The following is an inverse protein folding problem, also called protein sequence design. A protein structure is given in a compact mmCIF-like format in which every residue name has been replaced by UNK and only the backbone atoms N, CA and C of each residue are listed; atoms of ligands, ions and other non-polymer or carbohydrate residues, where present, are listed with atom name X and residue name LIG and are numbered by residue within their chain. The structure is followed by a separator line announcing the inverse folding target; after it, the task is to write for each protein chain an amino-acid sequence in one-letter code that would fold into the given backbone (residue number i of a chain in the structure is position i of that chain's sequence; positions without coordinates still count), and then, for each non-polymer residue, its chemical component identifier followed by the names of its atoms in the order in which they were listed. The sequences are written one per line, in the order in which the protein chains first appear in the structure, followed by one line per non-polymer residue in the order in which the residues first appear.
data_IF_121448006041
#
_entry.id   IF_121448006041
#
_cell.length_a   1.000
_cell.length_b   1.000
_cell.length_c   1.000
_cell.angle_alpha   90.00
_cell.angle_beta   90.00
_cell.angle_gamma   90.00
#
_symmetry.space_group_name_H-M   'P 1'
#
loop_
_entity.id
_entity.type
_entity.pdbx_description
1 polymer ?
#
# COMPACT_ATOMS: atom_id res chain seq x y z
N UNK A 1 -25.90 15.20 -69.70
CA UNK A 1 -25.69 16.10 -68.61
C UNK A 1 -25.32 15.00 -67.64
N UNK A 2 -24.58 14.60 -66.65
CA UNK A 2 -24.19 13.42 -65.77
C UNK A 2 -23.80 14.64 -64.13
N UNK A 3 -24.83 14.50 -63.41
CA UNK A 3 -24.66 14.15 -62.35
C UNK A 3 -24.25 14.08 -60.97
N UNK A 4 -22.65 14.29 -60.73
CA UNK A 4 -21.97 13.57 -59.86
C UNK A 4 -22.30 14.32 -58.80
N UNK A 5 -23.20 13.58 -57.67
CA UNK A 5 -23.17 13.70 -56.18
C UNK A 5 -22.28 13.68 -55.46
N UNK A 6 -21.44 14.88 -55.33
CA UNK A 6 -20.35 14.54 -53.59
C UNK A 6 -21.54 14.36 -52.92
N UNK A 7 -20.94 13.39 -51.75
CA UNK A 7 -20.79 12.99 -50.84
C UNK A 7 -20.33 13.29 -49.57
N UNK A 8 -20.19 14.49 -48.76
CA UNK A 8 -19.35 14.96 -47.84
C UNK A 8 -19.39 13.81 -46.87
N UNK A 9 -18.25 13.52 -46.28
CA UNK A 9 -18.49 12.55 -45.22
C UNK A 9 -18.01 13.08 -43.95
N UNK A 10 -19.20 13.45 -42.85
CA UNK A 10 -18.70 14.60 -41.82
C UNK A 10 -17.74 13.40 -40.78
N UNK A 11 -16.34 13.88 -40.74
CA UNK A 11 -15.40 12.47 -39.35
C UNK A 11 -16.07 13.21 -38.36
N UNK A 12 -16.74 12.80 -37.06
CA UNK A 12 -16.90 13.28 -35.98
C UNK A 12 -15.70 12.80 -35.49
N UNK A 13 -14.91 13.59 -34.91
CA UNK A 13 -13.53 13.41 -33.99
C UNK A 13 -13.97 13.31 -32.42
N UNK A 14 -14.24 12.18 -32.21
CA UNK A 14 -14.50 12.00 -30.60
C UNK A 14 -13.07 12.02 -29.84
N UNK A 15 -12.91 13.57 -29.43
CA UNK A 15 -12.04 13.61 -28.41
C UNK A 15 -11.66 13.13 -27.14
N UNK A 16 -10.89 11.61 -26.80
CA UNK A 16 -11.14 11.41 -25.65
C UNK A 16 -10.91 12.51 -24.49
N UNK A 17 -12.40 12.26 -23.57
CA UNK A 17 -12.39 13.26 -22.37
C UNK A 17 -11.39 13.01 -21.54
N UNK A 18 -10.31 13.82 -20.98
CA UNK A 18 -9.54 13.45 -19.93
C UNK A 18 -10.16 13.05 -18.55
N UNK A 19 -10.28 12.11 -18.65
CA UNK A 19 -10.68 11.75 -16.83
C UNK A 19 -10.26 12.66 -15.66
N UNK A 20 -10.85 13.44 -15.19
CA UNK A 20 -10.71 14.30 -14.08
C UNK A 20 -10.04 13.71 -13.11
N UNK A 21 -8.95 13.71 -12.79
CA UNK A 21 -8.48 13.14 -11.69
C UNK A 21 -8.43 13.12 -10.14
N UNK A 22 -9.19 12.63 -9.01
CA UNK A 22 -9.54 13.12 -8.21
C UNK A 22 -9.25 12.57 -6.78
N UNK A 23 -9.23 12.93 -5.55
CA UNK A 23 -8.94 12.10 -4.47
C UNK A 23 -9.99 10.79 -3.65
N UNK A 24 -9.71 10.03 -3.38
CA UNK A 24 -10.60 9.20 -2.72
C UNK A 24 -9.86 9.06 -1.35
N UNK A 25 -10.88 9.44 -0.27
CA UNK A 25 -10.49 9.26 1.24
C UNK A 25 -10.90 8.00 1.78
N UNK A 26 -10.10 7.38 2.35
CA UNK A 26 -10.35 5.74 2.93
C UNK A 26 -10.29 6.21 4.20
N UNK A 27 -11.67 5.59 5.32
CA UNK A 27 -11.66 6.06 6.55
C UNK A 27 -12.19 4.37 7.25
N UNK A 28 -11.01 3.94 8.40
CA UNK A 28 -11.23 2.97 9.01
C UNK A 28 -11.59 2.86 10.28
N UNK A 29 -12.06 2.30 10.95
CA UNK A 29 -12.79 2.00 12.09
C UNK A 29 -12.61 0.34 12.86
N UNK A 30 -12.61 0.41 13.64
CA UNK A 30 -12.89 -1.05 14.17
C UNK A 30 -14.25 -0.88 14.27
N UNK A 31 -14.82 -2.37 14.83
CA UNK A 31 -16.29 -2.47 15.53
C UNK A 31 -16.70 -1.86 16.53
N UNK A 32 -15.90 -1.03 17.26
CA UNK A 32 -15.87 0.00 18.65
C UNK A 32 -16.21 1.54 18.17
N UNK A 33 -16.08 1.61 16.75
CA UNK A 33 -15.69 2.79 16.23
C UNK A 33 -14.59 3.30 16.34
N UNK A 34 -13.15 2.83 17.28
CA UNK A 34 -12.03 3.44 17.05
C UNK A 34 -11.23 3.42 15.68
N UNK A 35 -10.15 4.44 15.42
CA UNK A 35 -9.90 4.34 14.58
C UNK A 35 -8.51 3.56 14.13
N UNK A 36 -8.54 3.23 13.13
CA UNK A 36 -8.18 2.02 12.47
C UNK A 36 -6.07 2.69 12.04
N UNK A 37 -5.13 2.84 12.92
CA UNK A 37 -3.21 3.39 12.32
C UNK A 37 -3.37 2.11 11.10
N UNK A 38 -2.33 2.69 10.07
CA UNK A 38 -1.98 1.21 9.52
C UNK A 38 -2.69 0.20 8.76
N UNK A 39 -3.61 0.49 8.50
CA UNK A 39 -4.29 -0.31 8.07
C UNK A 39 -3.85 0.40 6.05
N UNK A 40 -3.63 -0.34 5.29
CA UNK A 40 -2.99 -0.20 3.64
C UNK A 40 -4.42 -0.33 3.06
N UNK A 41 -4.69 0.60 2.19
CA UNK A 41 -5.59 0.82 1.04
C UNK A 41 -4.88 0.95 -0.03
N UNK A 42 -5.44 0.00 -1.12
CA UNK A 42 -4.79 -0.36 -2.89
C UNK A 42 -6.12 -0.26 -3.73
N UNK A 43 -5.48 0.74 -4.35
CA UNK A 43 -6.85 0.75 -5.34
C UNK A 43 -6.56 0.82 -6.87
N UNK A 44 -7.09 -0.42 -7.37
CA UNK A 44 -6.73 -0.54 -8.66
C UNK A 44 -8.45 -0.46 -10.24
N UNK A 45 -7.53 0.53 -10.70
CA UNK A 45 -8.66 0.70 -11.88
C UNK A 45 -8.46 -0.37 -13.09
N UNK A 46 -9.19 0.15 -13.88
CA UNK A 46 -9.27 -0.96 -14.67
C UNK A 46 -8.32 -0.02 -16.61
N UNK A 47 -8.01 1.09 -16.00
CA UNK A 47 -6.47 1.67 -16.63
C UNK A 47 -4.88 1.44 -16.30
N UNK A 48 -4.48 0.72 -17.55
CA UNK A 48 -2.91 0.87 -17.04
C UNK A 48 -2.27 1.83 -16.53
N UNK A 49 -1.55 1.47 -15.86
CA UNK A 49 -0.44 2.56 -14.69
C UNK A 49 0.41 2.73 -15.24
N UNK A 50 -0.04 4.58 -15.96
CA UNK A 50 0.85 5.02 -16.98
C UNK A 50 2.43 5.18 -16.87
N UNK A 51 2.39 5.58 -15.60
CA UNK A 51 3.86 5.62 -14.88
C UNK A 51 4.36 4.29 -13.95
N UNK A 52 5.54 4.73 -13.46
CA UNK A 52 6.32 3.45 -13.12
C UNK A 52 5.83 4.72 -11.19
N UNK A 53 5.21 3.46 -10.72
CA UNK A 53 4.94 4.09 -9.35
C UNK A 53 6.13 4.30 -8.60
N UNK A 54 6.19 5.49 -7.20
CA UNK A 54 6.34 5.94 -6.78
C UNK A 54 5.83 7.18 -5.55
N UNK A 55 6.25 6.59 -4.55
CA UNK A 55 5.91 7.43 -3.70
C UNK A 55 6.85 8.57 -2.77
N UNK A 56 6.40 9.51 -1.97
CA UNK A 56 7.48 10.56 -1.31
C UNK A 56 7.81 10.15 -0.17
N UNK A 57 7.67 9.25 0.23
CA UNK A 57 8.03 8.52 1.69
C UNK A 57 9.46 8.01 1.40
N UNK A 58 10.66 7.68 2.55
CA UNK A 58 11.18 6.75 2.67
C UNK A 58 10.92 5.45 2.61
N UNK A 59 11.65 4.56 1.63
CA UNK A 59 11.69 3.17 1.25
C UNK A 59 12.71 2.48 2.40
N UNK A 60 12.46 2.86 3.60
CA UNK A 60 13.17 2.44 4.92
C UNK A 60 12.31 1.60 5.99
N UNK A 61 13.15 0.69 6.68
CA UNK A 61 12.75 0.31 8.14
C UNK A 61 13.73 -0.01 9.07
N UNK A 62 13.32 0.82 9.72
CA UNK A 62 14.85 1.24 10.59
C UNK A 62 14.18 0.70 11.88
N UNK A 63 15.27 0.33 12.56
CA UNK A 63 15.24 -0.67 13.63
C UNK A 63 16.00 0.21 15.26
N UNK A 64 15.47 0.78 16.20
CA UNK A 64 15.66 1.62 17.60
C UNK A 64 14.88 0.61 18.46
N UNK A 65 15.11 0.92 19.81
CA UNK A 65 14.69 0.66 20.89
C UNK A 65 14.07 -0.77 20.73
N UNK A 66 14.49 -1.47 20.21
CA UNK A 66 14.26 -3.02 19.97
C UNK A 66 12.88 -3.22 19.51
N UNK A 67 12.50 -2.44 18.18
CA UNK A 67 11.66 -2.48 17.13
C UNK A 67 11.54 -2.53 15.51
N UNK A 68 10.52 -2.27 14.70
CA UNK A 68 10.92 -1.63 13.81
C UNK A 68 9.86 -1.06 13.52
N UNK A 69 10.28 0.72 12.61
CA UNK A 69 10.16 1.39 12.57
C UNK A 69 10.14 2.15 11.00
N UNK A 70 9.21 2.21 10.25
CA UNK A 70 7.66 1.70 10.46
C UNK A 70 6.81 0.38 10.97
N UNK A 71 5.69 0.21 11.81
CA UNK A 71 5.48 -1.21 11.28
C UNK A 71 4.66 -1.55 10.57
N UNK A 72 3.97 -0.88 9.87
CA UNK A 72 3.94 -1.08 8.04
C UNK A 72 4.44 -0.15 7.13
N UNK A 73 4.82 -0.89 6.28
CA UNK A 73 5.76 0.48 4.88
C UNK A 73 5.09 -0.15 3.64
N UNK A 74 4.15 1.09 3.30
CA UNK A 74 3.95 0.44 1.51
C UNK A 74 4.79 0.89 0.60
N UNK A 75 5.67 0.21 -0.12
CA UNK A 75 6.77 0.35 -1.46
C UNK A 75 5.85 -0.16 -2.61
N UNK A 76 6.26 0.40 -3.78
CA UNK A 76 5.79 -0.02 -4.79
C UNK A 76 6.92 -1.31 -5.50
N UNK A 77 6.40 -2.19 -6.26
CA UNK A 77 7.25 -3.72 -7.18
C UNK A 77 8.54 -2.80 -7.73
N UNK A 78 9.33 -3.40 -6.96
CA UNK A 78 11.34 -3.24 -7.62
C UNK A 78 11.71 -2.31 -7.06
N UNK A 79 11.00 -1.69 -5.55
CA UNK A 79 11.67 -0.93 -4.54
C UNK A 79 13.06 -1.88 -3.77
N UNK A 80 13.65 -0.88 -3.42
CA UNK A 80 14.78 -1.07 -2.66
C UNK A 80 14.73 -0.76 -1.46
N UNK A 81 14.44 -1.48 -0.25
CA UNK A 81 14.41 -1.33 0.93
C UNK A 81 15.38 -1.50 2.07
N UNK A 82 15.55 0.31 2.14
CA UNK A 82 16.99 -0.25 3.16
C UNK A 82 16.29 -0.43 4.72
N UNK A 83 17.52 -0.90 5.18
CA UNK A 83 17.00 -1.62 6.99
C UNK A 83 18.60 -0.97 8.20
N UNK A 84 18.31 -0.13 8.16
CA UNK A 84 19.63 0.75 8.83
C UNK A 84 18.85 0.33 10.30
N UNK A 85 20.38 -0.24 11.33
CA UNK A 85 20.01 -0.13 12.66
C UNK A 85 20.82 0.74 13.47
N UNK A 86 19.50 1.86 13.65
CA UNK A 86 19.47 2.53 14.66
C UNK A 86 19.77 2.40 16.40
N UNK A 87 19.62 1.11 16.98
CA UNK A 87 19.89 0.51 17.85
C UNK A 87 21.69 0.63 18.76
N UNK A 88 21.70 0.46 19.90
CA UNK A 88 22.73 0.03 20.54
C UNK A 88 23.20 -1.00 20.60
N UNK A 89 22.27 -2.11 20.29
CA UNK A 89 22.70 -3.52 20.27
C UNK A 89 22.41 -3.96 18.49
N UNK A 90 23.13 -5.46 18.29
CA UNK A 90 22.54 -5.70 16.68
C UNK A 90 21.25 -6.88 16.36
N UNK A 91 20.62 -6.70 15.33
CA UNK A 91 19.96 -7.10 14.79
C UNK A 91 19.96 -8.23 13.89
N UNK A 92 18.91 -8.99 13.97
CA UNK A 92 18.94 -10.15 12.42
C UNK A 92 17.02 -9.81 11.87
N UNK A 93 17.37 -9.46 10.89
CA UNK A 93 15.98 -8.88 10.24
C UNK A 93 15.91 -10.26 8.88
N UNK A 94 14.74 -10.59 9.37
CA UNK A 94 13.83 -11.97 8.12
C UNK A 94 12.68 -12.27 7.88
N UNK A 95 12.53 -12.50 6.67
CA UNK A 95 10.95 -12.96 6.65
C UNK A 95 10.95 -14.44 5.81
N UNK A 96 9.76 -15.01 6.00
CA UNK A 96 9.98 -15.98 5.48
C UNK A 96 8.27 -16.12 4.65
N UNK A 97 7.61 -15.09 3.96
CA UNK A 97 6.51 -14.63 3.53
C UNK A 97 6.82 -15.16 2.11
N UNK A 98 5.70 -16.01 1.49
CA UNK A 98 5.85 -16.63 0.31
C UNK A 98 6.31 -15.81 -0.96
N UNK A 99 5.78 -14.01 -0.93
CA UNK A 99 5.75 -12.83 -1.19
C UNK A 99 7.74 -12.27 -1.52
N UNK A 100 8.64 -13.05 -0.31
CA UNK A 100 10.01 -12.42 -0.30
C UNK A 100 10.25 -13.12 0.92
N UNK A 101 11.56 -14.26 0.49
CA UNK A 101 11.96 -14.79 1.44
C UNK A 101 13.51 -13.96 1.55
N UNK A 102 13.88 -13.66 2.62
CA UNK A 102 15.48 -13.10 3.41
C UNK A 102 15.68 -12.86 4.96
N UNK A 103 17.07 -13.23 4.76
CA UNK A 103 17.81 -13.20 5.89
C UNK A 103 19.02 -11.95 6.34
N UNK A 104 18.92 -11.39 6.61
CA UNK A 104 20.69 -9.78 7.04
C UNK A 104 20.51 -10.53 7.98
N UNK A 105 21.60 -11.01 8.06
CA UNK A 105 22.19 -11.75 9.24
C UNK A 105 22.62 -10.81 10.31
N UNK A 106 22.45 -11.14 11.53
CA UNK A 106 23.12 -10.16 12.55
C UNK A 106 24.63 -9.05 12.38
N UNK A 107 23.46 -7.79 12.11
CA UNK A 107 24.30 -6.72 11.99
C UNK A 107 23.80 -5.47 12.94
N UNK A 108 25.32 -4.26 13.21
CA UNK A 108 24.80 -3.52 14.10
C UNK A 108 24.89 -2.06 13.30
N UNK A 109 25.15 -0.65 13.68
CA UNK A 109 24.70 0.42 13.25
C UNK A 109 25.75 0.68 12.03
N UNK A 110 27.03 -0.34 12.07
CA UNK A 110 28.11 -0.20 11.05
C UNK A 110 28.14 -0.44 9.72
N UNK A 111 26.76 -1.10 9.65
CA UNK A 111 26.33 -1.81 8.22
C UNK A 111 25.16 -0.99 7.55
N UNK A 112 24.60 -0.90 6.28
CA UNK A 112 23.29 -0.72 5.59
C UNK A 112 23.28 -1.84 4.66
N UNK A 113 21.93 -2.25 5.32
CA UNK A 113 21.47 -3.80 4.30
C UNK A 113 20.39 -3.02 4.19
N UNK A 114 20.36 -3.76 2.55
CA UNK A 114 18.95 -3.38 1.78
C UNK A 114 18.53 -4.78 1.08
N UNK A 115 17.23 -4.62 0.83
CA UNK A 115 16.37 -6.00 -0.10
C UNK A 115 15.71 -5.29 -1.14
N UNK A 116 15.75 -5.97 -2.18
CA UNK A 116 14.77 -5.79 -3.06
C UNK A 116 13.44 -6.43 -3.21
N UNK A 117 12.19 -5.45 -3.28
CA UNK A 117 11.07 -6.09 -3.14
C UNK A 117 10.17 -5.92 -4.41
N UNK A 118 10.65 -7.32 -5.47
CA UNK A 118 10.48 -7.76 -6.91
C UNK A 118 8.93 -8.21 -7.46
N UNK A 119 8.01 -8.32 -5.80
CA UNK A 119 6.72 -9.33 -6.18
C UNK A 119 5.93 -8.39 -5.38
N UNK A 120 4.87 -8.14 -5.83
CA UNK A 120 3.64 -7.82 -5.37
C UNK A 120 3.07 -8.76 -3.88
N UNK A 121 2.69 -8.30 -2.90
CA UNK A 121 2.27 -8.55 -1.83
C UNK A 121 2.51 -8.25 -0.43
N UNK A 122 1.99 -8.82 0.96
CA UNK A 122 2.56 -8.67 2.34
C UNK A 122 3.74 -9.53 2.40
N UNK A 123 5.00 -8.96 2.81
CA UNK A 123 6.09 -9.50 3.63
C UNK A 123 6.31 -9.28 5.08
N UNK A 124 5.95 -10.14 5.74
CA UNK A 124 6.32 -9.89 7.31
C UNK A 124 7.45 -10.08 7.63
N UNK A 125 8.25 -9.15 8.44
CA UNK A 125 9.50 -9.19 9.09
C UNK A 125 9.76 -9.28 10.56
N UNK A 126 10.73 -10.45 11.03
CA UNK A 126 11.04 -10.52 12.00
C UNK A 126 12.23 -10.37 12.42
N UNK A 127 12.52 -10.57 13.82
CA UNK A 127 13.79 -10.31 14.19
C UNK A 127 14.26 -11.17 14.88
N UNK A 128 15.17 -12.42 14.99
CA UNK A 128 15.76 -13.83 15.25
C UNK A 128 16.06 -13.65 16.64
N UNK A 129 16.83 -12.45 17.27
CA UNK A 129 16.85 -12.83 18.64
C UNK A 129 16.02 -11.70 19.70
N UNK A 130 14.94 -11.15 19.15
CA UNK A 130 14.37 -10.64 19.56
C UNK A 130 12.64 -10.49 19.33
N UNK A 131 12.05 -11.82 19.80
CA UNK A 131 10.38 -12.29 19.22
C UNK A 131 9.63 -10.75 19.35
N UNK A 132 9.78 -9.75 20.43
CA UNK A 132 8.69 -8.95 20.28
C UNK A 132 8.78 -7.85 18.37
N UNK A 133 9.92 -8.04 17.86
CA UNK A 133 10.52 -7.21 16.55
C UNK A 133 9.34 -7.63 15.64
N UNK A 134 8.44 -7.47 15.14
CA UNK A 134 7.79 -7.07 13.95
C UNK A 134 7.74 -6.23 13.09
N UNK A 135 7.23 -6.08 12.02
CA UNK A 135 6.89 -5.01 10.87
C UNK A 135 6.04 -5.70 9.74
N UNK A 136 5.86 -5.07 8.89
CA UNK A 136 5.30 -5.47 7.61
C UNK A 136 5.47 -4.60 6.72
N UNK A 137 6.42 -5.19 5.47
CA UNK A 137 6.43 -4.69 4.19
C UNK A 137 5.07 -5.25 2.82
N UNK A 138 4.22 -4.10 3.09
CA UNK A 138 2.98 -4.33 1.57
C UNK A 138 3.48 -3.59 0.48
N UNK A 139 4.24 -4.52 -0.58
CA UNK A 139 4.42 -4.77 -2.38
C UNK A 139 3.34 -4.27 -2.95
N UNK A 140 3.17 -3.12 -3.43
CA UNK A 140 2.17 -2.75 -4.43
C UNK A 140 2.75 -2.55 -5.47
N UNK A 141 1.54 -3.01 -6.84
CA UNK A 141 1.58 -2.91 -8.18
C UNK A 141 0.62 -2.00 -8.75
N UNK A 142 -0.01 -1.21 -7.63
CA UNK A 142 -1.01 0.24 -8.08
C UNK A 142 -0.31 1.80 -7.70
N UNK A 143 0.18 3.04 -8.40
CA UNK A 143 0.22 3.95 -7.59
C UNK A 143 -1.13 4.70 -6.77
N UNK A 144 -2.46 3.77 -6.69
CA UNK A 144 -3.26 4.55 -5.70
C UNK A 144 -3.01 3.87 -4.57
N UNK A 145 -2.01 3.92 -3.88
CA UNK A 145 -1.91 2.91 -2.07
C UNK A 145 -1.42 4.10 -1.12
N UNK A 146 -1.79 3.54 0.21
CA UNK A 146 -1.37 4.20 1.35
C UNK A 146 -1.26 3.69 2.59
N UNK A 147 -1.50 3.66 3.84
CA UNK A 147 -1.72 3.64 5.14
C UNK A 147 -2.36 4.56 5.69
N UNK A 148 -3.24 4.50 6.59
CA UNK A 148 -4.25 5.29 7.15
C UNK A 148 -3.42 5.51 8.31
N UNK A 149 -3.39 7.01 8.86
CA UNK A 149 -3.19 7.19 9.79
C UNK A 149 -3.28 7.18 11.24
N UNK A 150 -3.06 7.99 11.99
CA UNK A 150 -3.60 8.05 13.86
C UNK A 150 -5.29 8.16 13.69
N UNK A 151 -5.64 8.89 12.95
CA UNK A 151 -7.39 9.36 12.55
C UNK A 151 -7.94 8.17 11.93
N UNK A 152 -7.12 6.89 11.50
CA UNK A 152 -7.64 6.25 10.87
C UNK A 152 -8.24 6.50 9.22
N UNK A 153 -7.39 7.90 8.69
CA UNK A 153 -8.12 8.17 7.62
C UNK A 153 -6.27 7.73 6.49
N UNK A 154 -6.74 7.62 5.49
CA UNK A 154 -5.64 7.91 3.79
C UNK A 154 -6.37 8.39 2.87
N UNK A 155 -5.93 9.50 1.79
CA UNK A 155 -6.05 10.10 0.98
C UNK A 155 -5.43 9.26 -0.30
N UNK A 156 -6.39 8.62 -1.14
CA UNK A 156 -5.35 8.00 -2.23
C UNK A 156 -5.40 9.01 -3.47
N UNK A 157 -4.88 9.66 -4.04
CA UNK A 157 -4.67 11.59 -4.68
C UNK A 157 -4.42 10.88 -6.26
N UNK A 158 -5.54 11.48 -7.07
CA UNK A 158 -5.10 11.62 -8.63
C UNK A 158 -5.97 10.62 -8.96
N UNK A 159 -6.63 10.14 -8.12
CA UNK A 159 -7.67 8.69 -8.83
C UNK A 159 -8.66 8.93 -10.09
N UNK A 160 -8.31 8.39 -10.77
CA UNK A 160 -8.96 8.50 -12.10
C UNK A 160 -10.57 7.99 -11.88
N UNK A 161 -11.28 8.49 -12.43
CA UNK A 161 -12.60 8.47 -12.52
C UNK A 161 -13.51 7.24 -13.22
N UNK A 162 -13.98 6.31 -12.79
CA UNK A 162 -14.78 5.01 -12.94
C UNK A 162 -14.63 3.78 -12.06
N UNK A 163 -15.33 2.86 -12.75
CA UNK A 163 -15.01 1.68 -12.23
C UNK A 163 -13.65 1.19 -11.65
N UNK A 164 -13.43 0.49 -10.08
CA UNK A 164 -12.20 0.32 -9.41
C UNK A 164 -12.37 -0.47 -8.19
N UNK A 165 -11.59 -1.10 -7.91
CA UNK A 165 -11.65 -2.48 -6.81
C UNK A 165 -10.66 -2.01 -5.96
N UNK A 166 -11.26 -1.72 -4.92
CA UNK A 166 -10.61 -1.48 -3.31
C UNK A 166 -10.44 -2.26 -2.48
N UNK A 167 -9.30 -2.60 -2.41
CA UNK A 167 -8.66 -3.81 -1.31
C UNK A 167 -8.00 -3.09 -0.08
N UNK A 168 -8.42 -3.13 1.04
CA UNK A 168 -8.35 -3.05 2.45
C UNK A 168 -7.66 -4.45 3.05
N UNK A 169 -6.15 -3.64 3.60
CA UNK A 169 -5.18 -4.95 4.58
C UNK A 169 -5.15 -4.38 5.49
N UNK A 170 -5.52 -5.20 6.78
CA UNK A 170 -4.36 -4.88 8.42
C UNK A 170 -3.80 -6.36 9.00
N UNK A 171 -2.43 -6.04 9.66
CA UNK A 171 -2.04 -7.89 9.50
C UNK A 171 -3.04 -8.43 10.94
N UNK A 172 -3.50 -7.68 11.36
CA UNK A 172 -4.77 -8.34 12.65
C UNK A 172 -6.78 -8.62 11.55
N UNK A 173 -6.76 -7.94 10.60
CA UNK A 173 -8.15 -8.10 10.06
C UNK A 173 -8.14 -9.68 10.48
N UNK A 174 -9.47 -10.31 10.72
CA UNK A 174 -10.23 -11.46 10.76
C UNK A 174 -10.44 -12.15 9.82
N UNK A 175 -10.16 -11.14 8.23
CA UNK A 175 -10.72 -12.15 7.58
C UNK A 175 -9.66 -12.99 6.38
N UNK A 176 -9.98 -13.40 5.41
CA UNK A 176 -8.84 -14.45 4.71
C UNK A 176 -8.02 -13.57 4.32
N UNK A 177 -6.32 -14.07 4.62
CA UNK A 177 -5.63 -13.01 3.70
C UNK A 177 -5.27 -11.99 4.67
N UNK A 178 -6.12 -11.21 6.08
CA UNK A 178 -5.77 -10.39 6.37
C UNK A 178 -6.16 -9.03 5.69
N UNK A 179 -7.18 -9.23 4.58
CA UNK A 179 -7.80 -8.31 3.71
C UNK A 179 -9.10 -8.37 3.37
N UNK A 180 -10.04 -7.28 2.50
CA UNK A 180 -11.22 -7.42 2.18
C UNK A 180 -11.21 -6.37 0.93
N UNK A 181 -11.74 -7.42 -0.13
CA UNK A 181 -12.04 -6.08 -1.77
C UNK A 181 -13.59 -5.62 -1.38
N UNK A 182 -13.55 -4.45 -2.21
CA UNK A 182 -14.72 -4.21 -2.54
C UNK A 182 -14.94 -3.41 -3.94
N UNK A 183 -15.68 -3.36 -4.54
CA UNK A 183 -16.07 -2.96 -5.85
C UNK A 183 -16.52 -1.45 -5.86
N UNK A 184 -16.11 -0.36 -6.33
CA UNK A 184 -16.15 0.73 -5.70
C UNK A 184 -16.61 1.53 -7.19
N UNK A 185 -16.98 2.55 -7.57
CA UNK A 185 -17.69 3.75 -8.74
C UNK A 185 -17.26 5.22 -8.38
N UNK A 186 -15.98 5.54 -8.69
CA UNK A 186 -15.90 6.73 -8.61
C UNK A 186 -16.00 7.75 -9.42
N UNK A 187 -16.71 9.09 -8.79
CA UNK A 187 -17.29 10.43 -9.65
C UNK A 187 -15.69 11.31 -9.83
N UNK A 188 -15.82 12.06 -10.64
CA UNK A 188 -14.94 13.26 -11.06
C UNK A 188 -14.74 14.25 -10.17
N UNK A 189 -15.59 13.97 -9.09
CA UNK A 189 -15.21 15.18 -8.00
C UNK A 189 -14.65 14.48 -6.52
N UNK A 190 -14.02 12.91 -7.23
CA UNK A 190 -13.90 11.91 -6.07
C UNK A 190 -14.71 11.43 -5.22
N UNK A 191 -14.58 10.24 -4.21
CA UNK A 191 -15.30 10.27 -3.03
C UNK A 191 -14.45 9.46 -1.81
N UNK A 192 -15.62 9.45 -0.47
CA UNK A 192 -15.45 8.66 0.27
C UNK A 192 -15.52 7.54 0.75
N UNK A 193 -15.14 6.37 1.42
CA UNK A 193 -15.08 5.32 1.28
C UNK A 193 -14.57 4.62 3.32
N UNK A 194 -15.93 4.63 3.58
CA UNK A 194 -15.86 3.99 5.32
C UNK A 194 -15.10 2.32 5.01
N UNK A 195 -14.36 2.15 6.18
CA UNK A 195 -14.45 0.55 6.41
C UNK A 195 -15.22 0.47 7.85
N UNK A 196 -15.68 -0.54 8.20
CA UNK A 196 -15.61 -0.68 9.81
C UNK A 196 -15.39 -2.64 9.84
N UNK A 197 -13.98 -2.54 10.63
CA UNK A 197 -13.01 -3.94 10.06
C UNK A 197 -12.91 -4.46 11.73
N UNK A 198 -13.33 -6.08 11.80
CA UNK A 198 -13.01 -6.64 13.05
C UNK A 198 -11.24 -7.26 13.18
N UNK A 199 -10.94 -6.89 14.39
CA UNK A 199 -9.54 -6.98 14.45
C UNK A 199 -9.09 -8.29 15.45
N UNK A 200 -8.12 -9.34 15.47
CA UNK A 200 -7.58 -9.42 16.66
C UNK A 200 -6.61 -8.82 17.50
N UNK A 201 -6.57 -8.92 18.53
CA UNK A 201 -5.96 -8.38 19.18
C UNK A 201 -4.34 -8.65 18.51
N UNK A 202 -3.41 -7.55 19.00
CA UNK A 202 -1.86 -7.52 18.22
C UNK A 202 -1.25 -8.30 19.61
N UNK A 203 -0.44 -9.26 19.34
CA UNK A 203 0.50 -9.78 20.03
C UNK A 203 1.08 -9.18 21.27
N UNK A 204 0.79 -9.72 22.66
CA UNK A 204 1.03 -8.94 23.83
C UNK A 204 2.76 -8.44 23.94
N UNK A 205 3.50 -8.88 23.11
CA UNK A 205 4.95 -9.43 23.17
C UNK A 205 4.97 -8.11 22.10
N UNK A 206 4.32 -8.03 20.82
CA UNK A 206 4.83 -7.12 19.79
C UNK A 206 5.04 -5.29 20.15
N UNK A 207 6.12 -5.03 20.31
CA UNK A 207 6.52 -3.60 19.52
C UNK A 207 5.88 -3.01 18.67
N UNK A 208 4.91 -1.75 18.89
CA UNK A 208 4.44 -1.14 17.68
C UNK A 208 4.91 -0.15 17.64
N UNK A 209 5.34 1.05 16.58
CA UNK A 209 5.52 2.34 16.44
C UNK A 209 5.23 2.83 15.30
#
# INVERSE_FOLDING_TARGET
MRVTSLIATLAILVSPALAKAADLVVTVRDAAGQPVKDAVAMLRTGAPAVQAVKFTWPYRVSQHDISFDPFVLVVPVGSNVSFPNNDKVRHHVYSFSPTKKFQLKLYGREEDRSVLFDKAGVVALGCNIHDQMAAFVVVVDTPYAGKTDASGQVTLRGVPAGAAKLTLWHPFMKTAGNQTLRAVTLGANGGREPFTVDLRPAPSTMTMH
#
